data_IF_238383096390
#
_entry.id   IF_238383096390
#
_cell.length_a   1.000
_cell.length_b   1.000
_cell.length_c   1.000
_cell.angle_alpha   90.00
_cell.angle_beta   90.00
_cell.angle_gamma   90.00
#
_symmetry.space_group_name_H-M   'P 1'
#
loop_
_entity.id
_entity.type
_entity.pdbx_description
1 polymer ?
#
# COMPACT_ATOMS: atom_id res chain seq x y z
N UNK A 1 13.29 -9.59 -11.94
CA UNK A 1 12.74 -8.08 -12.47
C UNK A 1 13.77 -7.56 -11.06
N UNK A 2 14.31 -7.00 -11.44
CA UNK A 2 15.90 -6.52 -9.79
C UNK A 2 15.50 -5.32 -9.45
N UNK A 3 15.37 -5.87 -8.12
CA UNK A 3 15.36 -5.01 -6.78
C UNK A 3 15.76 -2.75 -7.23
N UNK A 4 14.85 -2.19 -6.88
CA UNK A 4 15.16 -0.84 -6.68
C UNK A 4 15.33 -0.14 -5.28
N UNK A 5 16.60 -0.42 -4.35
CA UNK A 5 16.91 0.58 -3.70
C UNK A 5 16.46 1.99 -3.65
N UNK A 6 15.13 2.32 -4.20
CA UNK A 6 15.01 3.79 -4.40
C UNK A 6 14.41 4.54 -2.71
N UNK A 7 15.60 5.03 -2.41
CA UNK A 7 16.16 6.15 -1.55
C UNK A 7 17.26 6.52 -1.64
N UNK A 8 17.75 6.80 -3.25
CA UNK A 8 18.89 7.90 -3.71
C UNK A 8 18.31 8.94 -3.77
N UNK A 9 18.01 9.68 -2.59
CA UNK A 9 17.75 11.11 -2.98
C UNK A 9 18.62 12.19 -4.22
N UNK A 10 18.67 11.53 -5.32
CA UNK A 10 19.78 11.96 -6.61
C UNK A 10 19.70 13.52 -6.46
N UNK A 11 20.83 14.02 -5.79
CA UNK A 11 20.63 15.28 -5.57
C UNK A 11 21.97 15.57 -6.82
N UNK A 12 21.53 15.52 -7.96
CA UNK A 12 22.07 16.64 -8.75
C UNK A 12 22.33 18.15 -8.79
N UNK A 13 23.44 18.27 -8.19
CA UNK A 13 23.27 20.10 -8.30
C UNK A 13 23.82 20.24 -9.96
N UNK A 14 22.48 21.31 -10.41
CA UNK A 14 22.97 21.70 -12.16
C UNK A 14 23.52 23.22 -11.65
N UNK A 15 25.05 23.09 -11.57
CA UNK A 15 26.21 24.23 -12.39
C UNK A 15 25.80 24.52 -13.65
N UNK A 16 24.82 25.68 -13.46
CA UNK A 16 24.76 26.66 -14.69
C UNK A 16 25.47 27.51 -14.75
N UNK A 17 26.74 26.96 -15.55
CA UNK A 17 27.95 28.01 -15.93
C UNK A 17 27.60 29.14 -16.52
N UNK A 18 27.30 30.34 -16.02
CA UNK A 18 26.56 31.55 -16.91
C UNK A 18 27.53 31.67 -17.68
N UNK A 19 28.08 31.05 -19.15
CA UNK A 19 28.51 31.54 -19.70
C UNK A 19 27.25 33.30 -20.48
N UNK A 20 28.50 34.54 -19.65
CA UNK A 20 27.74 36.00 -20.13
C UNK A 20 27.44 36.16 -21.74
N UNK A 21 25.77 35.96 -21.74
CA UNK A 21 24.85 36.64 -22.30
C UNK A 21 23.73 36.24 -21.78
N UNK A 22 23.05 34.67 -21.53
CA UNK A 22 22.02 34.51 -21.46
C UNK A 22 21.59 35.70 -20.20
N UNK A 23 19.94 35.99 -20.92
CA UNK A 23 19.41 36.68 -19.99
C UNK A 23 18.57 35.66 -18.95
N UNK A 24 18.00 36.24 -17.72
CA UNK A 24 17.61 35.80 -16.60
C UNK A 24 16.47 34.76 -17.31
N UNK A 25 15.67 35.35 -17.90
CA UNK A 25 14.65 34.41 -18.18
C UNK A 25 15.01 32.73 -19.13
N UNK A 26 15.85 33.05 -19.92
CA UNK A 26 16.70 32.22 -20.79
C UNK A 26 17.56 31.28 -19.79
N UNK A 27 18.42 31.96 -18.51
CA UNK A 27 18.81 31.19 -17.67
C UNK A 27 17.58 30.07 -16.82
N UNK A 28 16.91 30.93 -16.35
CA UNK A 28 15.64 30.01 -15.88
C UNK A 28 15.01 28.93 -16.66
N UNK A 29 14.74 29.45 -17.82
CA UNK A 29 14.48 28.16 -18.34
C UNK A 29 15.49 26.81 -19.05
N UNK A 30 16.50 27.23 -18.95
CA UNK A 30 18.04 26.37 -19.28
C UNK A 30 17.49 25.10 -17.58
N UNK A 31 17.78 26.16 -16.34
CA UNK A 31 17.56 25.21 -15.45
C UNK A 31 16.36 24.63 -15.32
N UNK A 32 14.87 25.14 -15.79
CA UNK A 32 13.46 23.97 -15.25
C UNK A 32 13.84 22.54 -16.40
N UNK A 33 14.47 23.31 -17.77
CA UNK A 33 14.60 21.93 -18.84
C UNK A 33 15.16 20.98 -18.39
N UNK A 34 16.86 21.55 -17.97
CA UNK A 34 17.32 20.27 -17.43
C UNK A 34 16.66 19.33 -16.10
N UNK A 35 16.15 20.24 -15.26
CA UNK A 35 15.21 19.39 -14.07
C UNK A 35 14.01 18.43 -14.56
N UNK A 36 13.60 18.82 -16.12
CA UNK A 36 12.61 17.76 -16.51
C UNK A 36 13.37 17.01 -17.41
N UNK A 37 14.53 17.34 -17.74
CA UNK A 37 15.06 16.10 -18.67
C UNK A 37 15.34 15.11 -17.75
N UNK A 38 16.12 15.37 -16.69
CA UNK A 38 16.43 14.50 -15.44
C UNK A 38 15.48 13.62 -14.94
N UNK A 39 13.99 14.65 -14.94
CA UNK A 39 12.76 13.93 -14.23
C UNK A 39 12.13 12.87 -15.16
N UNK A 40 12.35 13.15 -16.49
CA UNK A 40 11.53 12.34 -17.54
C UNK A 40 12.57 11.06 -18.06
N UNK A 41 13.71 11.31 -17.80
CA UNK A 41 15.11 9.96 -17.97
C UNK A 41 14.70 9.02 -16.53
N UNK A 42 14.63 9.67 -15.62
CA UNK A 42 14.21 8.81 -14.18
C UNK A 42 12.71 8.07 -14.44
N UNK A 43 11.86 8.60 -14.90
CA UNK A 43 10.85 7.82 -15.24
C UNK A 43 10.48 6.90 -16.29
N UNK A 44 11.53 7.24 -17.62
CA UNK A 44 11.71 6.26 -18.75
C UNK A 44 12.62 5.13 -18.35
N UNK A 45 13.44 5.25 -17.26
CA UNK A 45 14.51 4.31 -17.14
C UNK A 45 13.54 3.22 -16.03
N UNK A 46 12.70 3.45 -15.47
CA UNK A 46 11.17 2.66 -14.19
C UNK A 46 12.03 3.36 -13.23
N UNK A 47 13.06 3.90 -12.78
CA UNK A 47 13.61 4.55 -12.04
C UNK A 47 12.63 5.43 -10.57
N UNK A 48 11.54 6.21 -11.64
CA UNK A 48 10.85 6.76 -10.84
C UNK A 48 9.39 6.59 -11.98
N UNK A 49 8.29 6.82 -10.72
CA UNK A 49 6.81 7.42 -11.08
C UNK A 49 6.77 8.02 -11.97
N UNK A 50 5.64 7.76 -12.94
CA UNK A 50 4.83 8.72 -13.52
C UNK A 50 4.11 9.48 -12.87
N UNK A 51 3.91 9.13 -11.84
CA UNK A 51 2.64 10.21 -11.16
C UNK A 51 3.86 11.16 -10.04
N UNK A 52 3.65 12.41 -9.82
CA UNK A 52 4.77 13.11 -9.35
C UNK A 52 3.83 14.57 -8.74
N UNK A 53 4.37 15.42 -7.66
CA UNK A 53 4.21 16.09 -7.58
C UNK A 53 5.76 17.44 -7.48
N UNK A 54 5.37 18.60 -8.32
CA UNK A 54 6.46 19.16 -8.32
C UNK A 54 6.56 20.21 -6.70
N UNK A 55 7.79 20.42 -6.19
CA UNK A 55 8.14 21.53 -5.02
C UNK A 55 9.43 22.61 -5.57
N UNK A 56 9.37 23.67 -5.65
CA UNK A 56 10.39 24.64 -6.34
C UNK A 56 10.62 25.39 -4.89
N UNK A 57 11.48 25.62 -4.46
CA UNK A 57 12.15 26.00 -3.39
C UNK A 57 10.95 26.57 -1.82
N UNK A 58 10.70 25.24 -2.38
CA UNK A 58 9.59 24.33 -0.76
C UNK A 58 8.07 24.81 -1.20
N UNK A 59 7.70 25.43 -2.81
CA UNK A 59 6.41 25.96 -2.90
C UNK A 59 6.13 24.66 -3.90
N UNK A 60 4.84 23.88 -2.88
CA UNK A 60 3.91 22.95 -4.05
C UNK A 60 3.49 23.19 -5.25
N UNK A 61 3.83 22.33 -6.45
CA UNK A 61 2.79 22.87 -7.64
C UNK A 61 3.80 23.98 -8.07
N UNK A 62 4.58 24.99 -7.62
CA UNK A 62 5.04 25.84 -8.59
C UNK A 62 5.57 25.27 -9.83
N UNK A 63 6.01 26.34 -10.96
CA UNK A 63 6.48 26.08 -11.78
C UNK A 63 8.19 25.91 -12.25
N UNK A 64 8.85 25.06 -12.71
CA UNK A 64 10.22 24.50 -12.44
C UNK A 64 10.76 25.72 -12.93
N UNK A 65 10.48 26.73 -13.64
CA UNK A 65 11.11 28.44 -14.13
C UNK A 65 11.32 29.05 -13.29
N UNK A 66 10.57 28.95 -11.81
CA UNK A 66 10.59 29.80 -11.00
C UNK A 66 11.89 29.47 -10.11
N UNK A 67 12.41 28.64 -10.04
CA UNK A 67 13.54 28.35 -9.10
C UNK A 67 14.15 29.73 -8.66
N UNK A 68 14.90 29.62 -7.65
CA UNK A 68 15.98 30.78 -7.64
C UNK A 68 17.21 30.28 -8.10
N UNK A 69 18.21 30.81 -9.15
CA UNK A 69 18.93 30.81 -9.48
C UNK A 69 19.64 30.44 -8.55
N UNK A 70 20.32 31.13 -7.15
CA UNK A 70 21.19 31.10 -6.38
C UNK A 70 20.77 29.98 -5.77
N UNK A 71 21.06 28.93 -5.62
CA UNK A 71 21.13 27.90 -4.73
C UNK A 71 19.66 27.19 -4.34
N UNK A 72 18.80 27.86 -5.38
CA UNK A 72 17.47 27.17 -5.33
C UNK A 72 16.98 25.53 -6.07
N UNK A 73 16.18 24.85 -5.55
CA UNK A 73 15.90 23.33 -4.99
C UNK A 73 14.40 23.18 -6.11
N UNK A 74 14.63 22.37 -7.34
CA UNK A 74 13.87 21.56 -8.08
C UNK A 74 13.54 20.33 -7.18
N UNK A 75 12.43 19.81 -6.65
CA UNK A 75 12.21 18.80 -6.11
C UNK A 75 10.61 17.80 -6.46
N UNK A 76 11.06 16.63 -6.89
CA UNK A 76 10.13 15.97 -7.04
C UNK A 76 9.91 15.01 -6.53
N UNK A 77 8.56 14.43 -6.24
CA UNK A 77 7.97 13.90 -5.17
C UNK A 77 7.14 12.91 -6.18
N UNK A 78 7.66 11.80 -5.65
CA UNK A 78 7.40 10.69 -6.91
C UNK A 78 5.95 9.71 -5.94
N UNK A 79 5.04 9.22 -6.31
CA UNK A 79 3.92 8.73 -5.69
C UNK A 79 3.93 6.86 -6.07
N UNK A 80 3.88 6.26 -5.17
CA UNK A 80 4.04 4.84 -5.67
C UNK A 80 3.59 3.87 -5.04
N UNK A 81 2.22 5.21 -4.81
CA UNK A 81 1.32 4.14 -3.95
C UNK A 81 0.33 3.14 -4.69
N UNK A 82 -0.08 3.84 -6.25
CA UNK A 82 -0.55 2.92 -6.92
C UNK A 82 0.08 1.64 -7.21
N UNK A 83 1.05 1.54 -7.19
CA UNK A 83 2.21 0.04 -7.80
C UNK A 83 2.30 -0.79 -6.42
N UNK A 84 2.25 -0.09 -5.43
CA UNK A 84 2.16 -0.35 -4.11
C UNK A 84 0.97 -1.33 -3.92
N UNK A 85 0.01 -0.71 -3.95
CA UNK A 85 -1.21 -1.52 -3.76
C UNK A 85 -1.60 -2.57 -4.99
N UNK A 86 -1.26 -2.49 -5.95
CA UNK A 86 -1.00 -3.33 -6.80
C UNK A 86 -0.46 -4.77 -6.55
N UNK A 87 0.86 -4.56 -6.61
CA UNK A 87 1.94 -5.31 -5.79
C UNK A 87 1.36 -5.82 -4.46
N UNK A 88 0.86 -5.41 -4.00
CA UNK A 88 0.14 -6.14 -2.31
C UNK A 88 -1.08 -6.74 -2.73
N UNK A 89 -1.71 -6.45 -3.31
CA UNK A 89 -3.12 -6.99 -4.19
C UNK A 89 -3.04 -8.72 -4.23
N UNK A 90 -1.76 -8.42 -5.47
CA UNK A 90 -1.26 -9.61 -6.21
C UNK A 90 -0.79 -10.27 -5.01
N UNK A 91 0.01 -10.00 -4.06
CA UNK A 91 0.60 -10.47 -3.27
C UNK A 91 -0.09 -11.42 -2.58
N UNK A 92 -1.16 -11.15 -1.96
CA UNK A 92 -2.66 -11.49 -0.58
C UNK A 92 -3.10 -12.63 -1.95
N UNK A 93 -3.20 -12.33 -3.34
CA UNK A 93 -3.74 -13.25 -3.96
C UNK A 93 -2.76 -14.34 -3.94
N UNK A 94 -2.12 -14.40 -4.50
CA UNK A 94 -0.83 -15.46 -4.66
C UNK A 94 -0.43 -16.21 -3.41
N UNK A 95 -0.83 -15.42 -2.59
CA UNK A 95 -0.05 -16.12 -0.79
C UNK A 95 -1.83 -16.81 -0.36
N UNK A 96 -2.83 -16.60 -0.93
CA UNK A 96 -3.76 -17.06 -0.54
C UNK A 96 -3.92 -18.57 -0.68
N UNK A 97 -5.11 -19.53 0.37
CA UNK A 97 -5.15 -20.96 0.43
C UNK A 97 -6.08 -20.49 -1.11
N UNK A 98 -6.18 -21.67 -1.24
CA UNK A 98 -6.87 -21.90 -2.50
C UNK A 98 -7.73 -23.66 -2.05
N UNK A 99 -8.76 -23.78 -2.21
CA UNK A 99 -9.53 -24.98 -2.25
C UNK A 99 -11.08 -24.87 -2.91
N UNK A 100 -11.28 -23.81 -3.02
CA UNK A 100 -12.35 -23.27 -4.21
C UNK A 100 -12.39 -22.39 -5.02
N UNK A 101 -11.48 -21.29 -4.51
CA UNK A 101 -10.75 -20.06 -4.81
C UNK A 101 -11.25 -18.46 -4.31
N UNK A 102 -12.48 -19.27 -3.33
CA UNK A 102 -13.05 -18.47 -3.05
C UNK A 102 -12.76 -17.39 -2.29
N UNK A 103 -11.55 -17.61 -1.63
CA UNK A 103 -11.18 -16.94 -0.34
C UNK A 103 -9.42 -16.05 -1.06
N UNK A 104 -9.50 -16.38 -1.92
CA UNK A 104 -8.04 -15.62 -3.20
C UNK A 104 -8.90 -14.65 -3.46
N UNK A 105 -9.99 -14.98 -4.01
CA UNK A 105 -10.57 -14.31 -5.38
C UNK A 105 -11.41 -13.20 -4.44
N UNK A 106 -11.73 -13.34 -3.06
CA UNK A 106 -12.36 -12.03 -2.05
C UNK A 106 -11.75 -10.93 -1.78
N UNK A 107 -10.60 -10.97 -2.32
CA UNK A 107 -9.43 -9.69 -1.85
C UNK A 107 -9.99 -8.61 -2.40
N UNK A 108 -10.28 -7.20 -1.69
CA UNK A 108 -10.95 -6.24 -2.27
C UNK A 108 -10.27 -5.04 -1.61
N UNK A 109 -10.25 -3.72 -2.42
CA UNK A 109 -9.75 -2.82 -2.48
C UNK A 109 -10.53 -1.92 -1.93
N UNK A 110 -10.37 -0.39 -1.00
CA UNK A 110 -10.89 0.82 -0.51
C UNK A 110 -10.12 1.15 -0.46
N UNK A 111 -10.75 2.72 -1.15
CA UNK A 111 -10.28 4.06 -1.54
C UNK A 111 -10.34 5.25 -0.85
N UNK A 112 -10.28 6.10 0.45
CA UNK A 112 -10.52 7.13 0.99
C UNK A 112 -12.33 6.23 1.81
N UNK A 113 -11.96 5.10 2.60
CA UNK A 113 -13.39 4.13 2.78
C UNK A 113 -14.15 3.99 1.89
N UNK A 114 -14.44 3.64 0.51
CA UNK A 114 -14.95 3.77 -0.55
C UNK A 114 -14.97 2.17 -1.25
N UNK A 115 -15.61 1.37 -1.44
CA UNK A 115 -14.65 0.34 -2.44
C UNK A 115 -14.41 0.92 -3.93
N UNK A 116 -13.15 -0.22 -4.40
CA UNK A 116 -12.92 0.58 -5.42
C UNK A 116 -12.99 -0.76 -6.48
N UNK A 117 -13.99 -0.21 -7.65
CA UNK A 117 -13.69 -1.34 -8.79
C UNK A 117 -12.85 -0.75 -9.91
N UNK A 118 -12.03 0.00 -9.83
CA UNK A 118 -11.26 0.93 -11.07
C UNK A 118 -9.92 0.68 -10.95
N UNK A 119 -9.19 0.22 -12.33
CA UNK A 119 -7.45 -0.20 -12.09
C UNK A 119 -7.12 0.57 -10.97
N UNK A 120 -6.00 -0.33 -9.90
CA UNK A 120 -5.14 0.44 -9.43
C UNK A 120 -4.23 1.33 -9.99
N UNK A 121 -3.73 1.64 -10.99
CA UNK A 121 -3.40 2.54 -11.25
C UNK A 121 -3.99 3.99 -11.33
N UNK A 122 -5.09 3.88 -11.40
CA UNK A 122 -5.73 5.37 -11.49
C UNK A 122 -6.54 5.78 -10.10
N UNK A 123 -5.35 5.04 -8.76
CA UNK A 123 -5.71 5.38 -7.66
C UNK A 123 -4.56 6.85 -7.34
N UNK A 124 -5.48 8.03 -6.83
CA UNK A 124 -4.26 9.41 -6.73
C UNK A 124 -3.72 9.00 -5.79
N UNK A 125 -2.73 9.76 -5.98
CA UNK A 125 -1.36 10.31 -4.70
C UNK A 125 -2.37 10.67 -3.97
N UNK A 126 -1.58 10.92 -2.43
CA UNK A 126 -1.98 11.09 -0.95
C UNK A 126 -3.37 9.92 -0.63
N UNK A 127 -3.94 8.96 -1.32
CA UNK A 127 -5.29 8.54 -0.48
C UNK A 127 -4.88 7.32 0.00
N UNK A 128 -5.77 7.14 0.46
CA UNK A 128 -5.62 6.22 2.36
C UNK A 128 -6.22 5.03 1.32
N UNK A 129 -5.37 3.85 1.54
CA UNK A 129 -5.38 2.81 0.51
C UNK A 129 -5.93 1.29 1.45
N UNK A 130 -6.86 0.58 1.34
CA UNK A 130 -7.14 -0.56 2.41
C UNK A 130 -7.23 -1.78 1.47
N UNK A 131 -6.37 -2.27 2.13
CA UNK A 131 -6.92 -4.06 0.97
C UNK A 131 -7.15 -5.25 2.29
N UNK A 132 -8.48 -5.85 2.01
CA UNK A 132 -9.07 -6.48 2.56
C UNK A 132 -9.77 -8.11 2.08
N UNK A 133 -9.84 -9.01 2.50
CA UNK A 133 -10.18 -10.23 2.57
C UNK A 133 -12.31 -9.62 3.12
N UNK A 134 -12.73 -10.15 1.73
CA UNK A 134 -14.04 -9.90 2.62
C UNK A 134 -15.14 -10.76 3.34
N UNK A 135 -14.14 -12.00 3.27
CA UNK A 135 -14.91 -13.20 3.62
C UNK A 135 -15.39 -13.37 5.07
N UNK A 136 -16.43 -14.05 5.55
CA UNK A 136 -16.91 -14.27 7.06
C UNK A 136 -15.41 -15.01 7.69
N UNK A 137 -14.58 -15.32 6.79
CA UNK A 137 -13.96 -16.21 7.98
C UNK A 137 -12.64 -15.65 7.54
N UNK A 138 -12.23 -14.67 6.57
CA UNK A 138 -10.96 -14.34 6.87
C UNK A 138 -10.23 -13.47 8.01
N UNK A 139 -10.53 -13.52 8.63
CA UNK A 139 -10.10 -13.47 10.25
C UNK A 139 -9.39 -14.52 10.57
N UNK A 140 -10.28 -15.72 10.52
CA UNK A 140 -10.00 -16.67 10.96
C UNK A 140 -8.54 -17.63 10.44
N UNK A 141 -8.65 -17.75 9.15
CA UNK A 141 -7.21 -17.68 8.15
C UNK A 141 -6.24 -17.21 8.93
N UNK A 142 -6.57 -15.81 8.61
CA UNK A 142 -5.11 -14.87 8.68
C UNK A 142 -4.36 -14.91 10.27
N UNK A 143 -5.64 -15.17 11.11
CA UNK A 143 -4.79 -15.17 12.41
C UNK A 143 -4.90 -16.93 13.29
N UNK A 144 -4.46 -17.56 11.96
CA UNK A 144 -4.32 -18.90 12.53
C UNK A 144 -5.36 -19.97 13.39
N UNK A 145 -6.75 -19.52 13.07
CA UNK A 145 -7.80 -19.62 13.61
C UNK A 145 -8.24 -21.30 13.19
N UNK A 146 -7.94 -21.33 11.73
CA UNK A 146 -8.64 -22.16 10.96
C UNK A 146 -7.40 -23.09 10.17
N UNK A 147 -6.99 -24.29 10.37
CA UNK A 147 -5.78 -24.85 9.56
C UNK A 147 -6.42 -24.58 8.01
N UNK A 148 -5.36 -24.48 7.64
CA UNK A 148 -5.54 -24.09 5.51
C UNK A 148 -4.36 -24.42 5.07
N UNK A 149 -4.29 -24.95 3.75
CA UNK A 149 -2.88 -25.21 3.39
C UNK A 149 -1.70 -24.26 2.98
N UNK A 150 -1.91 -23.17 3.79
CA UNK A 150 -0.63 -22.18 4.01
C UNK A 150 -0.40 -21.46 5.29
N UNK A 151 0.26 -20.91 5.54
CA UNK A 151 0.58 -20.08 7.09
C UNK A 151 -0.10 -19.17 7.16
N UNK A 152 -0.76 -18.92 8.60
CA UNK A 152 -1.07 -17.75 8.83
C UNK A 152 -0.72 -16.47 8.24
N UNK A 153 -1.30 -15.65 8.74
CA UNK A 153 -0.79 -13.85 8.75
C UNK A 153 -0.16 -13.67 7.17
N UNK A 154 -0.99 -13.60 6.52
CA UNK A 154 -0.80 -13.17 4.82
C UNK A 154 -0.79 -12.08 5.11
N UNK A 155 -1.81 -10.75 5.32
CA UNK A 155 -1.95 -9.85 5.89
C UNK A 155 -0.45 -8.97 6.18
N UNK A 156 0.49 -9.98 7.13
CA UNK A 156 1.52 -9.48 7.17
C UNK A 156 2.69 -9.70 6.84
N UNK A 157 2.02 -10.77 6.01
CA UNK A 157 3.43 -11.16 4.82
C UNK A 157 3.54 -10.20 3.98
N UNK A 158 2.04 -9.92 3.32
CA UNK A 158 2.07 -8.45 2.19
C UNK A 158 2.61 -7.54 2.34
N UNK A 159 2.28 -7.24 4.12
CA UNK A 159 2.75 -5.75 4.70
C UNK A 159 4.38 -5.30 4.61
N UNK A 160 4.94 -6.95 4.72
CA UNK A 160 6.58 -6.88 5.11
C UNK A 160 7.35 -6.54 3.35
N UNK A 161 6.73 -7.52 2.61
CA UNK A 161 6.87 -8.08 1.48
C UNK A 161 6.73 -6.42 0.76
N UNK A 162 5.61 -5.20 0.94
CA UNK A 162 5.70 -4.34 0.62
C UNK A 162 6.33 -3.59 0.68
N UNK A 163 6.58 -3.44 2.21
CA UNK A 163 7.32 -2.36 2.37
C UNK A 163 9.00 -2.68 2.60
N UNK A 164 9.49 -3.77 2.29
CA UNK A 164 10.25 -4.38 1.65
C UNK A 164 10.79 -3.41 0.22
N UNK A 165 9.80 -3.28 -0.90
CA UNK A 165 9.76 -2.51 -2.26
C UNK A 165 9.49 -1.34 -1.94
N UNK A 166 8.76 -0.92 -1.52
CA UNK A 166 8.04 1.00 -1.18
C UNK A 166 8.64 1.06 0.33
N UNK A 167 9.70 1.71 0.24
CA UNK A 167 9.69 2.04 1.99
C UNK A 167 9.64 3.01 2.25
N UNK A 168 9.35 4.17 1.12
CA UNK A 168 9.15 5.66 1.42
C UNK A 168 7.28 5.29 2.08
N UNK A 169 6.65 4.56 1.79
CA UNK A 169 5.21 4.51 1.93
C UNK A 169 5.17 3.90 3.68
N UNK A 170 3.34 4.54 3.96
CA UNK A 170 3.41 3.75 5.38
C UNK A 170 2.37 2.67 5.40
N UNK A 171 2.94 1.94 5.66
CA UNK A 171 2.43 0.32 5.11
C UNK A 171 2.04 -0.24 6.65
N UNK A 172 0.94 -0.30 6.79
CA UNK A 172 0.43 -0.80 8.23
C UNK A 172 -0.59 -2.07 8.18
N UNK A 173 -0.70 -2.97 9.11
CA UNK A 173 -2.07 -4.02 9.34
C UNK A 173 -2.60 -3.31 10.55
N UNK A 174 -3.87 -3.44 9.73
CA UNK A 174 -5.00 -2.86 11.22
C UNK A 174 -5.93 -4.25 10.70
N UNK A 175 -7.04 -4.11 11.81
CA UNK A 175 -8.08 -4.61 11.70
C UNK A 175 -9.24 -4.02 11.98
N UNK A 176 -9.78 -3.72 10.54
CA UNK A 176 -11.06 -2.62 10.31
C UNK A 176 -12.36 -3.19 10.24
N UNK A 177 -13.19 -2.30 10.95
CA UNK A 177 -14.72 -2.81 10.93
C UNK A 177 -15.42 -2.38 9.61
N UNK A 178 -15.70 -2.92 9.02
CA UNK A 178 -16.77 -2.04 7.57
C UNK A 178 -17.63 -1.75 7.58
N UNK A 179 -18.13 -0.77 6.88
CA UNK A 179 -19.17 -0.12 7.47
C UNK A 179 -20.55 -0.52 5.91
N UNK A 180 -20.22 -0.86 4.89
CA UNK A 180 -20.76 -1.28 3.65
C UNK A 180 -20.26 -2.69 2.93
N UNK A 181 -21.17 -2.22 1.75
CA UNK A 181 -20.60 -3.48 1.00
C UNK A 181 -20.90 -4.99 0.45
N UNK A 182 -20.51 -6.03 -0.36
CA UNK A 182 -20.91 -7.09 -0.19
C UNK A 182 -19.64 -8.16 0.52
N UNK A 183 -19.91 -9.46 0.32
CA UNK A 183 -18.59 -10.31 0.13
C UNK A 183 -18.83 -11.19 -0.81
N UNK A 184 -17.90 -12.04 -1.28
CA UNK A 184 -17.91 -12.48 -2.61
C UNK A 184 -19.19 -13.41 -2.93
N UNK A 185 -20.04 -13.96 -1.78
CA UNK A 185 -21.07 -14.53 -1.44
C UNK A 185 -22.12 -13.85 -1.95
N UNK A 186 -22.18 -12.22 -2.22
CA UNK A 186 -23.48 -11.68 -2.16
C UNK A 186 -23.57 -11.35 -0.79
N UNK A 187 -23.50 -11.99 0.45
CA UNK A 187 -23.51 -11.40 1.36
C UNK A 187 -23.84 -9.82 2.06
N UNK A 188 -24.16 -8.95 3.02
CA UNK A 188 -23.75 -7.77 3.47
C UNK A 188 -22.73 -8.06 4.36
N UNK A 189 -22.40 -6.97 4.10
CA UNK A 189 -21.14 -6.52 4.87
C UNK A 189 -21.21 -5.42 5.99
N UNK A 190 -20.87 -5.68 7.07
CA UNK A 190 -19.76 -6.43 7.47
C UNK A 190 -20.50 -7.08 8.39
N UNK A 191 -20.21 -8.93 8.30
CA UNK A 191 -20.53 -9.96 8.90
C UNK A 191 -20.80 -9.59 10.25
N UNK A 192 -22.22 -9.79 10.66
CA UNK A 192 -22.38 -9.83 11.85
C UNK A 192 -22.78 -11.38 12.33
N UNK A 193 -21.66 -12.06 13.68
CA UNK A 193 -21.23 -13.01 14.02
C UNK A 193 -22.34 -13.66 14.91
N UNK A 194 -22.67 -15.11 14.17
CA UNK A 194 -24.09 -15.72 14.63
C UNK A 194 -23.35 -16.47 15.96
N UNK A 195 -22.46 -16.97 15.93
CA UNK A 195 -22.13 -17.34 17.47
C UNK A 195 -20.90 -16.90 18.18
N UNK A 196 -20.95 -17.42 19.56
CA UNK A 196 -19.64 -17.04 20.03
C UNK A 196 -18.21 -17.31 19.52
N UNK A 197 -17.33 -17.19 19.37
CA UNK A 197 -15.76 -17.43 18.58
C UNK A 197 -15.59 -18.26 19.94
N UNK A 198 -14.75 -19.09 18.77
CA UNK A 198 -14.04 -20.28 19.18
C UNK A 198 -12.71 -19.40 19.58
N UNK A 199 -11.88 -20.21 20.45
CA UNK A 199 -10.48 -19.85 20.65
C UNK A 199 -9.77 -21.56 19.79
N UNK A 200 -9.51 -21.53 19.13
CA UNK A 200 -9.15 -23.03 18.46
C UNK A 200 -7.65 -23.69 19.69
N UNK A 201 -6.71 -22.35 20.10
CA UNK A 201 -5.81 -23.04 20.71
C UNK A 201 -4.67 -23.69 19.22
N UNK A 202 -4.90 -23.32 17.81
CA UNK A 202 -4.42 -23.96 17.51
C UNK A 202 -3.00 -23.13 16.75
N UNK A 203 -1.86 -23.50 16.75
CA UNK A 203 -0.55 -22.33 15.95
C UNK A 203 0.10 -22.81 15.30
N UNK A 204 1.11 -22.05 14.24
CA UNK A 204 1.61 -22.30 12.86
C UNK A 204 3.14 -22.40 13.47
N UNK A 205 4.17 -22.99 12.92
CA UNK A 205 5.12 -23.23 13.23
C UNK A 205 5.74 -23.39 11.85
N UNK A 206 6.84 -23.01 11.29
CA UNK A 206 7.73 -23.58 9.96
C UNK A 206 8.25 -25.52 10.37
N UNK A 207 8.51 -25.63 11.45
CA UNK A 207 8.57 -27.03 11.85
C UNK A 207 7.57 -27.90 11.40
N UNK A 208 6.90 -27.75 12.66
CA UNK A 208 5.53 -28.32 12.99
C UNK A 208 4.68 -28.29 11.97
N UNK A 209 4.39 -27.47 11.63
CA UNK A 209 3.09 -26.95 10.46
C UNK A 209 1.99 -26.44 11.79
N UNK A 210 0.89 -26.88 11.38
CA UNK A 210 0.03 -26.87 12.65
C UNK A 210 -0.38 -27.68 13.64
N UNK A 211 0.29 -27.30 14.61
CA UNK A 211 -0.09 -27.94 15.94
C UNK A 211 -1.37 -27.14 16.85
N UNK A 212 -1.90 -28.28 17.45
CA UNK A 212 -2.94 -27.32 18.65
C UNK A 212 -1.88 -27.55 20.24
N UNK A 213 -1.76 -26.72 20.90
CA UNK A 213 -1.92 -25.95 22.19
C UNK A 213 -2.49 -26.54 23.23
N UNK A 214 -3.80 -26.17 23.31
CA UNK A 214 -4.90 -26.42 23.79
C UNK A 214 -6.09 -26.68 23.37
N UNK A 215 -6.99 -27.61 24.10
CA UNK A 215 -8.59 -28.00 23.77
C UNK A 215 -8.81 -26.66 22.99
N UNK A 216 -9.94 -26.54 21.94
CA UNK A 216 -11.01 -25.27 21.92
C UNK A 216 -11.47 -24.95 23.05
N UNK A 217 -11.78 -23.75 22.87
CA UNK A 217 -12.30 -23.14 24.35
C UNK A 217 -13.19 -21.82 23.79
N UNK A 218 -14.28 -21.51 23.99
CA UNK A 218 -15.03 -20.00 24.07
C UNK A 218 -14.18 -18.63 24.47
N UNK A 219 -14.39 -17.93 23.58
CA UNK A 219 -13.15 -17.11 23.32
C UNK A 219 -13.98 -15.97 24.62
N UNK A 220 -13.56 -15.53 25.37
CA UNK A 220 -14.42 -14.40 26.00
C UNK A 220 -14.08 -12.77 25.98
N UNK A 221 -13.54 -12.76 24.86
CA UNK A 221 -13.32 -11.49 23.77
C UNK A 221 -14.40 -11.02 23.08
N UNK A 222 -14.87 -9.21 23.85
CA UNK A 222 -16.16 -8.87 23.51
C UNK A 222 -16.37 -9.16 22.02
N UNK A 223 -15.25 -8.20 21.11
CA UNK A 223 -15.44 -8.40 19.54
C UNK A 223 -15.30 -9.62 18.80
N UNK A 224 -15.61 -10.72 19.91
CA UNK A 224 -16.10 -11.97 19.06
C UNK A 224 -17.23 -12.75 19.61
N UNK A 225 -17.81 -11.56 20.41
CA UNK A 225 -19.16 -12.25 20.83
C UNK A 225 -20.39 -12.92 20.08
N UNK A 226 -21.49 -13.12 19.92
CA UNK A 226 -22.72 -13.03 18.86
C UNK A 226 -23.34 -11.99 18.71
N UNK A 227 -23.76 -11.47 17.71
CA UNK A 227 -24.17 -10.03 17.13
C UNK A 227 -23.36 -9.29 17.39
N UNK A 228 -22.00 -9.34 17.13
CA UNK A 228 -21.26 -8.44 17.53
C UNK A 228 -21.01 -8.66 15.92
N UNK A 229 -20.05 -6.97 15.49
CA UNK A 229 -19.26 -6.96 14.02
C UNK A 229 -18.22 -7.46 14.18
N UNK A 230 -18.20 -8.18 13.05
CA UNK A 230 -16.96 -8.80 12.19
C UNK A 230 -15.70 -7.90 12.03
N UNK A 231 -14.70 -7.79 12.76
CA UNK A 231 -13.14 -7.07 12.14
C UNK A 231 -12.32 -7.91 11.11
N UNK A 232 -11.81 -7.39 10.09
CA UNK A 232 -11.63 -7.96 9.37
C UNK A 232 -9.60 -7.53 9.37
N UNK A 233 -9.19 -8.65 9.37
CA UNK A 233 -7.53 -8.10 8.83
C UNK A 233 -7.35 -7.36 7.56
N UNK A 234 -6.82 -6.18 7.24
CA UNK A 234 -7.07 -5.73 6.37
C UNK A 234 -5.29 -4.70 6.21
N UNK A 235 -4.73 -4.67 5.41
CA UNK A 235 -3.39 -3.84 4.66
C UNK A 235 -4.40 -2.20 4.34
N UNK A 236 -3.20 -1.24 5.50
CA UNK A 236 -3.15 -0.03 5.06
C UNK A 236 -2.19 0.57 4.52
N UNK A 237 -2.36 1.16 3.00
CA UNK A 237 -1.14 2.31 2.59
C UNK A 237 -1.91 3.09 2.37
N UNK A 238 -0.93 4.11 3.16
CA UNK A 238 -0.71 5.86 2.70
C UNK A 238 0.90 6.63 2.34
N UNK A 239 0.41 7.66 1.48
CA UNK A 239 2.45 8.43 1.83
C UNK A 239 1.85 8.82 3.01
N UNK A 240 3.04 9.44 3.43
CA UNK A 240 3.80 10.36 4.63
C UNK A 240 3.38 11.62 4.06
N UNK A 241 2.37 12.31 4.75
CA UNK A 241 2.37 13.80 4.70
C UNK A 241 3.04 14.58 4.38
N UNK A 242 4.62 14.53 4.46
CA UNK A 242 5.66 15.44 4.17
C UNK A 242 5.99 14.51 2.85
N UNK A 243 6.55 15.36 1.65
CA UNK A 243 6.68 14.87 0.37
C UNK A 243 8.36 15.71 0.48
#
# INVERSE_FOLDING_TARGET
MARARMADVLRKQIIVSARASLSSAALHKAAADACRANRDELIASGRASSTFRTAVDGHVGADEESVNLDGGIVRYVFSYLAQAVAFALEYCQTHSPVRSGAYRDSWAVRVNGEWWTRPAATIQPGSTVEIVNTMPYARKIDTGGQKTSIPPGIVEAARQAAMKQYPTLKIARKFLTLSDGRDARGGRLPYILRAQGIESGLTYSKENKWERLRKPRRSNRKDRQAGQVMTYPALVLTEPSNG
#
